data_IF_282372634362
#
_entry.id   IF_282372634362
#
_cell.length_a   1.000
_cell.length_b   1.000
_cell.length_c   1.000
_cell.angle_alpha   90.00
_cell.angle_beta   90.00
_cell.angle_gamma   90.00
#
_symmetry.space_group_name_H-M   'P 1'
#
loop_
_entity.id
_entity.type
_entity.pdbx_description
1 polymer ?
#
# COMPACT_ATOMS: atom_id res chain seq x y z
N UNK A 1 -43.11 11.94 -33.69
CA UNK A 1 -42.22 12.65 -32.48
C UNK A 1 -41.87 11.97 -31.81
N UNK A 2 -39.98 12.45 -32.11
CA UNK A 2 -39.12 11.85 -31.08
C UNK A 2 -39.61 12.20 -29.87
N UNK A 3 -40.25 11.61 -28.78
CA UNK A 3 -40.69 11.56 -27.08
C UNK A 3 -39.05 11.36 -26.56
N UNK A 4 -37.91 12.12 -26.73
CA UNK A 4 -36.89 12.13 -25.96
C UNK A 4 -36.60 11.90 -24.71
N UNK A 5 -36.77 10.13 -24.70
CA UNK A 5 -36.75 9.68 -23.36
C UNK A 5 -35.60 9.58 -22.75
N UNK A 6 -35.32 10.36 -21.73
CA UNK A 6 -33.60 10.32 -20.93
C UNK A 6 -34.14 9.72 -19.49
N UNK A 7 -33.05 8.65 -19.60
CA UNK A 7 -32.58 8.64 -18.00
C UNK A 7 -32.11 9.42 -17.61
N UNK A 8 -32.51 10.12 -16.18
CA UNK A 8 -32.11 10.88 -15.52
C UNK A 8 -31.46 9.92 -14.16
N UNK A 9 -30.28 9.84 -13.86
CA UNK A 9 -30.08 9.61 -12.52
C UNK A 9 -29.69 10.47 -11.30
N UNK A 10 -30.26 10.49 -10.29
CA UNK A 10 -29.97 11.76 -9.08
C UNK A 10 -29.16 10.31 -7.94
N UNK A 11 -28.02 10.54 -7.66
CA UNK A 11 -27.54 9.92 -6.13
C UNK A 11 -27.49 10.72 -5.15
N UNK A 12 -28.76 10.50 -4.05
CA UNK A 12 -28.45 11.41 -2.66
C UNK A 12 -27.54 10.42 -2.05
N UNK A 13 -26.55 11.36 -1.32
CA UNK A 13 -25.49 10.81 -0.44
C UNK A 13 -25.80 11.31 0.97
N UNK A 14 -25.31 9.91 1.35
CA UNK A 14 -26.30 9.53 2.80
C UNK A 14 -24.68 9.86 4.23
N UNK A 15 -23.65 9.13 3.44
CA UNK A 15 -22.04 9.54 3.96
C UNK A 15 -21.01 9.41 3.48
N UNK A 16 -20.12 9.27 4.24
CA UNK A 16 -18.45 9.33 3.19
C UNK A 16 -17.92 8.16 3.99
N UNK A 17 -17.68 7.01 2.88
CA UNK A 17 -17.18 5.60 3.36
C UNK A 17 -15.43 5.25 3.75
N UNK A 18 -14.84 6.74 2.89
CA UNK A 18 -13.61 6.58 3.33
C UNK A 18 -13.25 6.95 1.97
N UNK A 19 -11.27 7.45 1.29
CA UNK A 19 -10.92 7.42 0.25
C UNK A 19 -10.06 6.22 -0.08
N UNK A 20 -10.60 5.74 -1.34
CA UNK A 20 -10.38 4.87 -2.23
C UNK A 20 -9.79 5.79 -3.71
N UNK A 21 -8.81 4.90 -4.30
CA UNK A 21 -8.96 4.75 -5.37
C UNK A 21 -9.87 4.24 -6.30
N UNK A 22 -10.38 5.64 -7.52
CA UNK A 22 -11.79 4.98 -8.42
C UNK A 22 -10.84 4.99 -9.50
N UNK A 23 -11.68 2.82 -10.26
CA UNK A 23 -10.67 2.94 -11.61
C UNK A 23 -11.41 3.61 -12.53
N UNK A 24 -12.46 4.37 -12.49
CA UNK A 24 -13.07 5.33 -13.53
C UNK A 24 -12.00 6.37 -14.19
N UNK A 25 -12.40 7.31 -12.62
CA UNK A 25 -11.52 8.67 -12.98
C UNK A 25 -10.07 8.97 -12.79
N UNK A 26 -9.42 6.99 -12.15
CA UNK A 26 -8.05 7.04 -11.45
C UNK A 26 -7.38 8.20 -10.91
N UNK A 27 -8.28 8.39 -9.80
CA UNK A 27 -7.79 9.50 -9.31
C UNK A 27 -8.29 9.21 -7.61
N UNK A 28 -7.95 9.31 -6.92
CA UNK A 28 -7.51 8.54 -5.09
C UNK A 28 -9.15 9.96 -4.55
N UNK A 29 -9.62 9.46 -4.43
CA UNK A 29 -10.92 10.13 -4.13
C UNK A 29 -12.00 9.69 -3.06
N UNK A 30 -12.91 10.66 -2.61
CA UNK A 30 -13.61 10.31 -1.09
C UNK A 30 -15.09 9.40 -1.50
N UNK A 31 -15.17 8.17 -1.57
CA UNK A 31 -16.09 7.31 -2.00
C UNK A 31 -17.41 8.01 -0.58
N UNK A 32 -18.79 7.73 -1.82
CA UNK A 32 -19.73 8.29 -0.77
C UNK A 32 -20.92 7.21 -0.74
N UNK A 33 -21.56 7.10 -0.03
CA UNK A 33 -22.67 6.19 0.47
C UNK A 33 -23.96 6.66 -0.03
N UNK A 34 -24.35 5.89 -1.39
CA UNK A 34 -25.44 6.93 -2.09
C UNK A 34 -26.53 5.61 -2.31
N UNK A 35 -27.76 6.71 -2.09
CA UNK A 35 -29.15 6.22 -3.03
C UNK A 35 -29.47 6.83 -4.37
N UNK A 36 -29.18 5.85 -5.06
CA UNK A 36 -29.42 6.45 -6.43
C UNK A 36 -30.94 6.10 -7.19
N UNK A 37 -31.21 7.25 -7.86
CA UNK A 37 -32.43 6.90 -8.15
C UNK A 37 -32.74 6.93 -9.66
N UNK A 38 -33.30 6.27 -10.64
CA UNK A 38 -33.43 6.62 -11.82
C UNK A 38 -34.79 6.85 -11.96
N UNK A 39 -35.08 8.22 -12.63
CA UNK A 39 -35.95 9.10 -12.93
C UNK A 39 -36.77 8.87 -14.22
N UNK A 40 -37.39 8.23 -14.59
CA UNK A 40 -38.41 8.18 -16.68
C UNK A 40 -38.17 9.90 -16.61
N UNK A 41 -37.75 10.44 -17.34
CA UNK A 41 -38.29 11.88 -17.89
C UNK A 41 -38.75 12.17 -19.14
N UNK A 42 -39.73 12.50 -18.91
CA UNK A 42 -41.05 12.83 -20.35
C UNK A 42 -40.32 14.44 -20.25
N UNK A 43 -39.92 15.49 -21.44
CA UNK A 43 -39.72 16.44 -21.90
C UNK A 43 -39.34 17.61 -20.54
N UNK A 44 -38.32 16.83 -20.01
CA UNK A 44 -37.15 17.33 -18.83
C UNK A 44 -38.06 16.93 -17.62
N UNK A 45 -38.88 16.78 -17.61
CA UNK A 45 -39.48 16.22 -16.51
C UNK A 45 -39.30 15.46 -15.44
N UNK A 46 -38.96 15.58 -14.24
CA UNK A 46 -38.87 13.82 -13.62
C UNK A 46 -39.93 13.75 -13.00
N UNK A 47 -40.73 12.32 -13.47
CA UNK A 47 -42.40 12.16 -13.34
C UNK A 47 -41.81 10.91 -12.10
N UNK A 48 -41.28 9.85 -12.37
CA UNK A 48 -41.55 8.36 -11.52
C UNK A 48 -40.37 8.44 -11.10
N UNK A 49 -39.48 7.30 -10.03
CA UNK A 49 -38.53 7.11 -9.81
C UNK A 49 -38.99 5.62 -10.28
N UNK A 50 -38.11 4.46 -11.02
CA UNK A 50 -39.46 3.81 -11.63
C UNK A 50 -37.61 2.50 -11.05
N UNK A 51 -36.31 2.81 -10.62
CA UNK A 51 -35.53 1.90 -9.84
C UNK A 51 -34.56 3.15 -9.09
N UNK A 52 -34.21 1.58 -8.13
CA UNK A 52 -33.59 2.21 -6.60
C UNK A 52 -32.53 1.61 -6.32
N UNK A 53 -31.15 2.05 -6.53
CA UNK A 53 -30.08 1.13 -6.51
C UNK A 53 -29.43 2.08 -5.38
N UNK A 54 -29.09 1.00 -4.64
CA UNK A 54 -28.12 1.17 -3.25
C UNK A 54 -26.51 1.23 -3.92
N UNK A 55 -25.73 2.06 -3.66
CA UNK A 55 -24.41 2.44 -4.24
C UNK A 55 -23.25 3.09 -3.12
N UNK A 56 -22.05 2.47 -3.53
CA UNK A 56 -20.95 3.09 -3.14
C UNK A 56 -20.01 3.93 -4.44
N UNK A 57 -20.13 5.05 -4.71
CA UNK A 57 -19.93 6.03 -5.44
C UNK A 57 -18.77 6.79 -5.52
N UNK A 58 -18.04 6.95 -6.15
CA UNK A 58 -17.17 8.02 -6.33
C UNK A 58 -17.25 9.76 -5.77
N UNK A 59 -16.87 10.58 -5.34
CA UNK A 59 -17.35 12.33 -5.09
C UNK A 59 -17.26 12.65 -6.20
N UNK A 60 -16.24 12.21 -7.47
CA UNK A 60 -16.06 13.05 -8.73
C UNK A 60 -16.70 12.64 -9.71
N UNK A 61 -16.94 11.33 -10.34
CA UNK A 61 -17.61 10.42 -11.40
C UNK A 61 -18.91 9.80 -11.21
N UNK A 62 -19.34 10.21 -9.79
CA UNK A 62 -20.35 9.27 -9.65
C UNK A 62 -20.68 8.00 -9.79
N UNK A 63 -19.20 7.55 -10.21
CA UNK A 63 -19.66 6.25 -10.94
C UNK A 63 -18.96 5.65 -9.67
N UNK A 64 -19.94 3.88 -9.58
CA UNK A 64 -19.64 3.23 -8.12
C UNK A 64 -20.40 1.69 -7.99
N UNK A 65 -20.04 0.93 -6.99
CA UNK A 65 -20.56 -0.46 -7.20
C UNK A 65 -21.82 -0.18 -6.61
N UNK A 66 -22.48 -0.74 -7.43
CA UNK A 66 -23.87 -1.90 -6.75
C UNK A 66 -23.67 -2.60 -5.80
N UNK A 67 -24.89 -2.42 -4.92
CA UNK A 67 -24.88 -3.40 -3.39
C UNK A 67 -26.29 -3.78 -3.00
N UNK A 68 -26.40 -4.53 -2.26
CA UNK A 68 -27.57 -5.01 -1.49
C UNK A 68 -28.05 -4.04 -0.58
N UNK A 69 -29.31 -4.04 -0.41
CA UNK A 69 -29.95 -3.59 0.73
C UNK A 69 -29.00 -3.76 1.63
N UNK A 70 -29.31 -4.86 2.08
CA UNK A 70 -29.10 -5.17 3.27
C UNK A 70 -27.46 -5.21 4.01
N UNK A 71 -26.23 -5.28 2.85
CA UNK A 71 -25.36 -4.29 2.85
C UNK A 71 -25.33 -3.23 2.80
N UNK A 72 -25.95 -2.20 2.62
CA UNK A 72 -26.29 -0.82 2.66
C UNK A 72 -26.76 -0.24 3.74
N UNK A 73 -27.61 -1.35 4.52
CA UNK A 73 -28.67 -0.50 5.45
C UNK A 73 -27.25 -1.13 7.08
N UNK A 74 -26.67 -1.93 6.86
CA UNK A 74 -25.23 -2.26 7.88
C UNK A 74 -24.36 -1.31 7.23
N UNK A 75 -23.83 -0.95 6.38
CA UNK A 75 -22.91 0.16 6.32
C UNK A 75 -23.28 1.63 6.67
N UNK A 76 -24.84 2.03 6.41
CA UNK A 76 -26.12 3.17 7.14
C UNK A 76 -25.47 3.12 8.90
N UNK A 77 -25.51 1.96 8.95
CA UNK A 77 -26.37 1.56 10.68
C UNK A 77 -24.71 2.16 11.28
N UNK A 78 -23.58 1.25 10.74
CA UNK A 78 -22.54 1.31 11.36
C UNK A 78 -21.99 3.43 11.29
N UNK A 79 -21.84 3.54 9.83
CA UNK A 79 -21.86 4.96 10.08
C UNK A 79 -22.63 6.10 10.97
N UNK A 80 -24.36 5.61 11.21
CA UNK A 80 -24.97 6.43 12.04
C UNK A 80 -24.41 6.09 13.52
N UNK A 81 -23.58 4.93 13.86
CA UNK A 81 -23.65 4.72 15.25
C UNK A 81 -21.99 5.11 15.60
N UNK A 82 -21.10 5.50 14.69
CA UNK A 82 -19.91 6.85 15.03
C UNK A 82 -18.69 5.53 14.89
N UNK A 83 -18.75 4.69 14.40
CA UNK A 83 -17.35 3.55 14.21
C UNK A 83 -16.72 4.40 13.36
N UNK A 84 -15.50 3.86 13.82
CA UNK A 84 -13.79 4.52 13.02
C UNK A 84 -13.80 4.42 11.61
N UNK A 85 -13.57 4.81 10.51
CA UNK A 85 -13.88 4.77 9.51
C UNK A 85 -13.11 3.29 8.88
N UNK A 86 -11.65 3.46 9.60
CA UNK A 86 -11.02 1.99 9.52
C UNK A 86 -11.89 0.35 9.78
N UNK A 87 -12.91 0.61 10.57
CA UNK A 87 -14.45 -0.46 10.69
C UNK A 87 -15.11 -0.59 9.27
N UNK A 88 -15.03 0.02 9.09
CA UNK A 88 -16.30 0.96 7.66
C UNK A 88 -15.00 0.05 6.51
N UNK A 89 -14.21 0.09 6.33
CA UNK A 89 -13.31 0.12 5.47
C UNK A 89 -12.74 -1.57 5.39
N UNK A 90 -12.94 -2.42 6.56
CA UNK A 90 -12.66 -3.47 6.64
C UNK A 90 -14.51 -4.55 6.41
N UNK A 91 -15.32 -3.44 6.53
CA UNK A 91 -16.51 -4.15 6.27
C UNK A 91 -16.56 -3.93 4.67
N UNK A 92 -16.36 -3.15 4.20
CA UNK A 92 -16.54 -2.98 2.43
C UNK A 92 -15.31 -4.16 2.16
N UNK A 93 -13.96 -4.11 2.46
CA UNK A 93 -12.86 -5.29 2.24
C UNK A 93 -13.33 -6.61 2.57
N UNK A 94 -14.46 -7.09 3.28
CA UNK A 94 -15.09 -8.70 3.52
C UNK A 94 -16.32 -8.10 4.32
N UNK A 95 -16.91 -8.23 3.10
CA UNK A 95 -18.41 -8.59 3.41
C UNK A 95 -19.44 -9.71 3.85
N UNK A 96 -18.57 -10.74 3.45
CA UNK A 96 -19.42 -12.19 3.77
C UNK A 96 -18.64 -12.65 5.39
N UNK A 97 -17.49 -11.89 5.39
CA UNK A 97 -16.90 -12.27 7.13
C UNK A 97 -17.30 -11.81 8.11
N UNK A 98 -17.12 -12.78 8.86
CA UNK A 98 -17.74 -12.17 10.35
C UNK A 98 -16.54 -11.68 10.98
N UNK A 99 -16.93 -10.63 12.31
CA UNK A 99 -15.85 -9.64 12.65
C UNK A 99 -14.90 -10.43 13.28
N UNK A 100 -14.88 -11.84 14.34
CA UNK A 100 -14.11 -12.34 14.61
C UNK A 100 -12.82 -13.25 13.09
N UNK A 101 -13.56 -13.34 12.04
CA UNK A 101 -12.33 -13.92 10.88
C UNK A 101 -11.75 -12.49 11.07
N UNK A 102 -12.25 -11.19 10.67
CA UNK A 102 -11.52 -10.30 10.15
C UNK A 102 -10.23 -10.03 10.80
N UNK A 103 -10.66 -9.99 12.46
CA UNK A 103 -9.81 -9.63 13.18
C UNK A 103 -8.51 -10.33 13.14
N UNK A 104 -8.92 -11.90 13.34
CA UNK A 104 -7.74 -12.94 12.95
C UNK A 104 -6.78 -12.52 11.18
N UNK A 105 -7.51 -12.12 10.53
CA UNK A 105 -6.96 -11.68 9.23
C UNK A 105 -6.10 -10.44 9.70
N UNK A 106 -6.69 -9.50 9.59
CA UNK A 106 -5.74 -8.17 10.58
C UNK A 106 -4.50 -8.50 11.00
N UNK A 107 -4.52 -9.03 12.36
CA UNK A 107 -4.04 -9.99 13.22
C UNK A 107 -2.82 -10.76 12.46
N UNK A 108 -3.09 -11.64 11.30
CA UNK A 108 -2.33 -12.38 11.03
C UNK A 108 -1.68 -11.41 9.78
N UNK A 109 -1.72 -10.19 9.11
CA UNK A 109 -1.61 -9.24 8.24
C UNK A 109 -0.35 -8.52 9.01
N UNK A 110 -0.72 -8.11 10.09
CA UNK A 110 -0.02 -7.13 11.14
C UNK A 110 1.37 -7.98 11.05
N UNK A 111 0.96 -9.55 11.83
CA UNK A 111 2.31 -9.98 12.33
C UNK A 111 3.30 -10.26 10.83
N UNK A 112 2.58 -10.50 9.68
CA UNK A 112 3.40 -10.61 8.66
C UNK A 112 4.51 -9.36 8.02
N UNK A 113 3.57 -8.45 8.43
CA UNK A 113 4.50 -7.24 8.09
C UNK A 113 5.36 -6.97 9.20
N UNK A 114 5.33 -7.48 10.69
CA UNK A 114 6.63 -7.08 11.48
C UNK A 114 7.60 -8.21 11.22
N UNK A 115 7.22 -9.40 11.02
CA UNK A 115 8.23 -10.35 10.48
C UNK A 115 9.45 -9.67 9.16
N UNK A 116 8.73 -9.10 8.30
CA UNK A 116 9.01 -8.70 6.86
C UNK A 116 10.52 -7.32 7.16
N UNK A 117 10.07 -6.55 8.23
CA UNK A 117 10.65 -5.86 8.87
C UNK A 117 12.32 -5.95 9.72
N UNK A 118 11.57 -7.26 10.75
CA UNK A 118 12.59 -7.60 11.46
C UNK A 118 13.76 -8.24 10.53
N UNK A 119 13.24 -8.92 9.78
CA UNK A 119 13.93 -9.40 8.54
C UNK A 119 15.38 -8.32 7.64
N UNK A 120 14.68 -7.52 7.24
CA UNK A 120 15.14 -6.40 6.40
C UNK A 120 16.05 -5.71 7.69
N UNK A 121 15.94 -5.76 8.96
CA UNK A 121 16.73 -5.20 9.98
C UNK A 121 18.43 -5.86 10.27
N UNK A 122 18.01 -7.43 9.83
CA UNK A 122 19.03 -8.47 10.36
C UNK A 122 19.56 -8.21 8.11
N UNK A 123 19.32 -8.34 7.34
CA UNK A 123 20.04 -8.05 6.37
C UNK A 123 20.49 -7.10 6.47
N UNK A 124 20.03 -5.77 7.17
CA UNK A 124 21.14 -4.06 7.12
C UNK A 124 22.06 -4.97 7.72
N UNK A 125 22.20 -5.25 9.01
CA UNK A 125 23.13 -5.88 9.80
C UNK A 125 24.29 -6.71 9.83
N UNK A 126 23.68 -7.72 8.63
CA UNK A 126 24.99 -8.35 8.04
C UNK A 126 25.28 -7.49 7.14
N UNK A 127 24.73 -6.65 6.44
CA UNK A 127 25.34 -6.13 5.21
C UNK A 127 26.50 -4.93 5.95
N UNK A 128 26.04 -4.65 7.05
CA UNK A 128 27.18 -3.59 7.81
C UNK A 128 28.30 -4.37 8.08
N UNK A 129 28.46 -5.92 9.09
CA UNK A 129 29.05 -6.27 9.14
C UNK A 129 30.24 -7.35 7.99
N UNK A 130 29.63 -7.55 7.44
CA UNK A 130 30.16 -7.91 6.07
C UNK A 130 31.15 -6.34 5.66
N UNK A 131 30.59 -5.19 5.71
CA UNK A 131 31.33 -4.22 4.83
C UNK A 131 32.67 -3.96 6.13
N UNK A 132 32.66 -3.97 7.63
CA UNK A 132 33.20 -3.73 8.55
C UNK A 132 34.90 -4.90 8.72
N UNK A 133 34.24 -6.13 8.03
CA UNK A 133 34.91 -7.40 7.88
C UNK A 133 35.81 -7.35 6.63
N UNK A 134 35.40 -6.71 5.51
CA UNK A 134 36.13 -6.33 4.61
C UNK A 134 37.30 -4.97 4.46
N UNK A 135 36.71 -4.24 5.49
CA UNK A 135 37.77 -2.83 5.76
C UNK A 135 38.72 -3.56 6.83
N UNK A 136 38.15 -4.36 7.53
CA UNK A 136 39.27 -5.23 8.41
C UNK A 136 40.21 -5.93 7.60
N UNK A 137 40.14 -6.99 6.81
CA UNK A 137 40.67 -7.22 5.81
C UNK A 137 42.00 -6.66 4.75
N UNK A 138 41.11 -5.54 4.58
CA UNK A 138 41.67 -4.81 4.13
C UNK A 138 43.17 -4.46 4.54
N UNK A 139 42.66 -3.78 5.63
CA UNK A 139 43.75 -3.38 6.63
C UNK A 139 44.82 -4.65 7.15
N UNK A 140 44.47 -5.45 7.52
CA UNK A 140 45.58 -6.71 7.63
C UNK A 140 46.67 -6.87 6.57
N UNK A 141 45.87 -7.05 5.16
CA UNK A 141 46.56 -7.39 3.57
C UNK A 141 47.65 -5.66 3.75
N UNK A 142 47.18 -4.48 3.60
CA UNK A 142 47.90 -3.45 4.05
C UNK A 142 49.22 -3.54 4.54
N UNK A 143 48.81 -4.22 5.78
CA UNK A 143 50.19 -3.98 6.82
C UNK A 143 51.13 -5.51 6.29
N UNK A 144 50.76 -6.10 6.20
CA UNK A 144 51.05 -7.71 5.38
C UNK A 144 52.31 -7.00 4.64
N UNK A 145 51.59 -6.53 3.23
CA UNK A 145 52.30 -6.08 1.78
C UNK A 145 53.07 -4.92 2.60
N UNK A 146 53.07 -3.89 3.66
CA UNK A 146 54.40 -3.27 4.37
C UNK A 146 55.14 -4.10 4.95
N UNK A 147 55.19 -5.12 5.51
CA UNK A 147 56.27 -5.80 6.60
C UNK A 147 56.56 -6.74 5.40
N UNK A 148 56.45 -7.20 3.77
CA UNK A 148 56.78 -8.08 3.05
C UNK A 148 57.49 -6.74 2.06
N UNK A 149 57.24 -5.55 2.04
CA UNK A 149 58.25 -4.48 1.28
C UNK A 149 59.68 -4.52 2.46
N UNK A 150 59.35 -4.42 3.92
CA UNK A 150 60.37 -3.68 4.38
C UNK A 150 61.38 -5.24 4.94
N UNK A 151 61.07 -6.09 4.64
CA UNK A 151 62.20 -7.30 4.70
C UNK A 151 62.63 -7.45 3.36
N UNK A 152 62.01 -7.51 2.21
CA UNK A 152 62.85 -6.74 0.72
C UNK A 152 64.00 -6.31 0.61
N UNK A 153 63.30 -5.20 0.82
CA UNK A 153 64.14 -3.92 1.50
C UNK A 153 65.80 -4.22 2.10
N UNK A 154 65.36 -4.83 3.27
CA UNK A 154 66.57 -5.52 4.01
C UNK A 154 67.37 -6.31 3.43
N UNK A 155 67.26 -7.30 2.81
CA UNK A 155 67.16 -8.47 1.82
C UNK A 155 68.33 -7.89 0.87
N UNK A 156 68.14 -6.80 0.19
CA UNK A 156 68.63 -6.28 -1.04
C UNK A 156 69.86 -5.55 -0.86
N UNK A 157 70.07 -4.92 0.88
CA UNK A 157 70.93 -3.87 0.90
C UNK A 157 72.25 -4.98 1.57
N UNK A 158 72.11 -6.18 2.08
CA UNK A 158 73.24 -7.23 2.21
C UNK A 158 73.84 -7.85 1.22
N UNK A 159 73.95 -7.90 0.13
CA UNK A 159 73.94 -8.56 -1.21
C UNK A 159 74.78 -7.67 -2.08
N UNK A 160 74.99 -6.54 -1.43
CA UNK A 160 76.00 -5.52 -2.09
C UNK A 160 77.29 -5.08 -1.62
N UNK A 161 77.81 -5.90 -0.53
CA UNK A 161 79.07 -5.95 -0.19
C UNK A 161 80.48 -6.81 -0.26
N UNK A 162 80.10 -7.31 -1.74
CA UNK A 162 80.85 -8.47 -2.02
C UNK A 162 81.72 -8.54 -3.67
N UNK A 163 82.03 -7.20 -4.17
CA UNK A 163 82.73 -7.33 -5.38
C UNK A 163 83.65 -5.91 -4.81
N UNK A 164 84.90 -6.13 -4.47
CA UNK A 164 85.84 -5.43 -4.89
C UNK A 164 87.31 -5.99 -3.74
N UNK A 165 87.96 -6.59 -4.51
CA UNK A 165 89.27 -7.45 -4.22
C UNK A 165 89.64 -7.91 -5.93
N UNK A 166 90.13 -7.34 -6.88
CA UNK A 166 91.54 -7.87 -7.35
C UNK A 166 92.97 -6.66 -7.66
#
# INVERSE_FOLDING_TARGET
MAIFEKETVTCQSLGILGTKHCPTCNKETVWLLCVARTWYSVVSIRLIPYRKDYRAACAECRNGLTMSKDTFDVLKMKMDCGDTIGRIEDAIRFPDKSALQIREILKSESEEREMYLEMEELEREESERVRAAEEEAMRNLAELEAEIISETGKRETSSEDTDDKV
#
